data_IF_306192232681
#
_entry.id   IF_306192232681
#
_cell.length_a   1.000
_cell.length_b   1.000
_cell.length_c   1.000
_cell.angle_alpha   90.00
_cell.angle_beta   90.00
_cell.angle_gamma   90.00
#
_symmetry.space_group_name_H-M   'P 1'
#
loop_
_entity.id
_entity.type
_entity.pdbx_description
1 polymer ?
#
# COMPACT_ATOMS: atom_id res chain seq x y z
N UNK A 1 3.16 -24.14 20.28
CA UNK A 1 2.70 -25.16 18.87
C UNK A 1 1.48 -24.59 18.71
N UNK A 2 1.40 -23.76 17.79
CA UNK A 2 0.19 -23.27 16.53
C UNK A 2 -0.44 -24.41 16.37
N UNK A 3 -2.01 -24.85 16.92
CA UNK A 3 -2.54 -26.17 15.63
C UNK A 3 -2.16 -25.49 14.49
N UNK A 4 -3.00 -24.10 14.06
CA UNK A 4 -3.40 -23.70 13.11
C UNK A 4 -2.37 -23.92 12.01
N UNK A 5 -1.23 -23.01 12.24
CA UNK A 5 0.42 -22.76 11.57
C UNK A 5 0.90 -24.42 11.71
N UNK A 6 0.83 -25.31 12.14
CA UNK A 6 1.41 -26.97 12.23
C UNK A 6 0.39 -27.17 10.95
N UNK A 7 -1.19 -27.14 10.43
CA UNK A 7 -1.80 -27.96 9.91
C UNK A 7 -1.55 -27.18 8.60
N UNK A 8 -1.56 -25.76 8.48
CA UNK A 8 -1.14 -25.15 7.19
C UNK A 8 0.34 -25.25 6.94
N UNK A 9 1.71 -25.53 7.82
CA UNK A 9 2.43 -26.10 7.61
C UNK A 9 2.80 -27.57 6.89
N UNK A 10 2.02 -28.44 6.89
CA UNK A 10 1.95 -29.89 6.62
C UNK A 10 1.27 -29.82 4.85
N UNK A 11 0.23 -29.25 5.23
CA UNK A 11 -0.30 -29.02 3.81
C UNK A 11 0.16 -28.29 2.99
N UNK A 12 1.13 -27.31 3.22
CA UNK A 12 1.84 -26.23 2.31
C UNK A 12 3.39 -26.78 1.50
N UNK A 13 3.64 -27.62 2.72
CA UNK A 13 5.06 -28.75 2.41
C UNK A 13 4.74 -29.53 1.30
N UNK A 14 3.38 -30.55 1.60
CA UNK A 14 2.66 -31.66 0.57
C UNK A 14 2.53 -31.17 -0.85
N UNK A 15 2.16 -29.44 -0.99
CA UNK A 15 1.84 -29.11 -2.14
C UNK A 15 3.35 -28.29 -2.90
N UNK A 16 4.65 -27.98 -1.95
CA UNK A 16 5.71 -27.64 -2.69
C UNK A 16 6.36 -29.14 -3.33
N UNK A 17 5.72 -30.30 -2.56
CA UNK A 17 7.01 -31.36 -2.70
C UNK A 17 6.24 -31.96 -4.08
N UNK A 18 4.38 -32.12 -3.90
CA UNK A 18 4.05 -32.27 -5.64
C UNK A 18 4.56 -31.25 -6.49
N UNK A 19 4.67 -30.29 -6.95
CA UNK A 19 5.00 -29.35 -7.35
C UNK A 19 6.16 -29.84 -7.76
N UNK A 20 7.18 -30.14 -6.80
CA UNK A 20 8.66 -30.66 -7.45
C UNK A 20 8.44 -31.64 -8.43
N UNK A 21 7.61 -32.26 -7.85
CA UNK A 21 7.51 -34.08 -8.49
C UNK A 21 7.37 -33.45 -10.05
N UNK A 22 6.27 -32.38 -10.22
CA UNK A 22 5.51 -32.44 -11.49
C UNK A 22 6.15 -31.47 -12.15
N UNK A 23 7.39 -30.83 -11.64
CA UNK A 23 7.99 -29.78 -12.33
C UNK A 23 7.74 -28.15 -12.65
N UNK A 24 6.83 -28.21 -11.69
CA UNK A 24 5.33 -27.26 -11.54
C UNK A 24 6.55 -26.23 -11.01
N UNK A 25 6.98 -24.76 -11.33
CA UNK A 25 7.05 -23.92 -10.76
C UNK A 25 6.16 -22.57 -10.89
N UNK A 26 5.19 -22.66 -11.14
CA UNK A 26 4.32 -21.68 -11.34
C UNK A 26 4.29 -20.53 -10.24
N UNK A 27 3.98 -20.90 -8.93
CA UNK A 27 4.26 -20.37 -7.98
C UNK A 27 5.50 -19.39 -6.99
N UNK A 28 6.38 -19.86 -8.01
CA UNK A 28 7.67 -19.24 -7.79
C UNK A 28 7.90 -17.95 -8.76
N UNK A 29 7.14 -18.55 -10.17
CA UNK A 29 7.54 -17.59 -11.44
C UNK A 29 6.30 -16.55 -10.90
N UNK A 30 5.23 -16.35 -10.46
CA UNK A 30 4.30 -15.29 -9.95
C UNK A 30 5.38 -14.92 -8.46
N UNK A 31 5.78 -15.31 -7.90
CA UNK A 31 6.59 -14.51 -6.90
C UNK A 31 7.50 -13.43 -7.51
N UNK A 32 7.94 -14.19 -8.78
CA UNK A 32 9.34 -13.47 -9.62
C UNK A 32 8.57 -12.45 -10.30
N UNK A 33 7.14 -12.33 -10.76
CA UNK A 33 7.18 -11.05 -11.61
C UNK A 33 6.47 -9.95 -10.74
N UNK A 34 6.40 -10.48 -9.45
CA UNK A 34 5.71 -9.21 -8.44
C UNK A 34 7.22 -8.67 -7.90
N UNK A 35 8.33 -8.92 -8.02
CA UNK A 35 9.93 -8.65 -7.79
C UNK A 35 9.98 -7.16 -8.20
N UNK A 36 9.16 -6.16 -8.53
CA UNK A 36 9.75 -5.06 -8.81
C UNK A 36 9.90 -4.44 -7.30
N UNK A 37 11.33 -4.55 -7.01
CA UNK A 37 11.57 -3.85 -5.97
C UNK A 37 11.31 -2.44 -5.21
N UNK A 38 10.94 -1.89 -6.18
CA UNK A 38 10.12 -0.46 -6.06
C UNK A 38 8.81 -0.32 -5.61
N UNK A 39 8.17 -1.33 -6.06
CA UNK A 39 6.46 -1.33 -5.04
C UNK A 39 6.36 -1.96 -3.89
N UNK A 40 7.39 -2.75 -3.52
CA UNK A 40 7.15 -3.54 -1.96
C UNK A 40 6.74 -2.94 -0.72
N UNK A 41 7.35 -1.47 -0.95
CA UNK A 41 7.12 -0.49 0.07
C UNK A 41 5.28 -0.73 0.44
N UNK A 42 4.73 0.09 -0.90
CA UNK A 42 3.28 0.12 -1.42
C UNK A 42 2.59 -0.89 -1.05
N UNK A 43 3.20 -2.04 -1.12
CA UNK A 43 1.98 -3.68 -0.57
C UNK A 43 2.22 -3.42 0.80
N UNK A 44 3.36 -3.11 1.38
CA UNK A 44 3.59 -3.44 2.48
C UNK A 44 2.06 -2.22 3.28
N UNK A 45 2.54 -0.98 2.51
CA UNK A 45 1.20 0.30 3.11
C UNK A 45 0.05 -0.50 2.85
N UNK A 46 -0.11 -0.54 1.83
CA UNK A 46 -1.45 -1.53 1.28
C UNK A 46 -1.71 -2.72 2.19
N UNK A 47 -1.31 -3.95 2.82
CA UNK A 47 -1.72 -4.59 4.08
C UNK A 47 -1.62 -4.17 4.68
N UNK A 48 -0.84 -2.49 5.69
CA UNK A 48 -1.30 -2.52 6.74
C UNK A 48 -2.77 -1.62 6.96
N UNK A 49 -2.80 -0.77 6.10
CA UNK A 49 -4.12 -0.31 5.75
C UNK A 49 -5.47 -1.07 5.53
N UNK A 50 -5.33 -2.08 5.29
CA UNK A 50 -6.52 -3.17 4.75
C UNK A 50 -7.06 -3.83 6.37
N UNK A 51 -5.42 -4.06 7.33
CA UNK A 51 -6.05 -4.16 8.80
C UNK A 51 -6.34 -3.03 9.49
N UNK A 52 -6.65 -1.67 9.07
CA UNK A 52 -7.10 -0.31 9.51
C UNK A 52 -5.82 -0.03 10.52
N UNK A 53 -4.89 -0.21 10.03
CA UNK A 53 -3.53 0.51 10.90
C UNK A 53 -3.56 1.93 10.53
N UNK A 54 -3.33 2.83 11.55
CA UNK A 54 -3.60 4.51 11.40
C UNK A 54 -1.68 4.45 11.71
N UNK A 55 -1.23 3.48 12.34
CA UNK A 55 -0.03 4.39 12.04
C UNK A 55 1.11 3.14 11.67
N UNK A 56 2.08 2.95 10.60
CA UNK A 56 3.16 2.06 10.19
C UNK A 56 4.99 2.62 10.59
N UNK A 57 5.33 1.63 10.95
CA UNK A 57 7.38 2.35 11.37
C UNK A 57 8.01 0.98 10.08
N UNK A 58 8.76 1.82 10.03
CA UNK A 58 9.92 0.91 9.13
C UNK A 58 11.02 1.82 9.80
N UNK A 59 11.74 0.08 10.95
CA UNK A 59 12.94 0.24 11.14
C UNK A 59 14.11 -0.51 10.39
N UNK A 60 14.98 0.20 9.10
CA UNK A 60 15.78 -0.81 8.59
C UNK A 60 17.48 -0.48 8.82
N UNK A 61 17.91 -2.00 8.75
CA UNK A 61 19.39 -2.03 9.76
C UNK A 61 20.29 -2.40 8.37
N UNK A 62 21.76 -2.63 9.03
CA UNK A 62 22.48 -3.01 7.85
C UNK A 62 22.18 -4.65 7.25
N UNK A 63 21.50 -5.67 7.99
CA UNK A 63 21.12 -7.01 7.72
C UNK A 63 19.35 -7.35 7.70
N UNK A 64 18.77 -6.34 7.90
CA UNK A 64 17.20 -6.47 7.47
C UNK A 64 16.93 -5.31 7.94
N UNK A 65 15.20 -5.42 7.32
CA UNK A 65 14.43 -4.39 7.72
C UNK A 65 13.28 -4.79 8.84
N UNK A 66 13.00 -3.90 9.78
CA UNK A 66 11.51 -4.28 10.84
C UNK A 66 10.85 -3.61 10.46
N UNK A 67 9.33 -4.04 9.83
CA UNK A 67 8.22 -3.15 9.72
C UNK A 67 7.22 -3.83 11.54
N UNK A 68 6.53 -2.01 11.39
CA UNK A 68 5.76 -2.57 12.64
C UNK A 68 4.83 -1.70 12.63
N UNK A 69 3.33 -2.01 12.73
CA UNK A 69 2.34 -1.03 12.92
C UNK A 69 0.93 -1.81 13.38
N UNK A 70 0.10 -0.53 13.66
CA UNK A 70 -0.93 -0.51 14.78
C UNK A 70 -2.44 -1.30 14.15
N UNK A 71 -2.43 -2.32 13.26
CA UNK A 71 -3.48 -2.79 12.71
C UNK A 71 -3.92 -3.94 13.06
N UNK A 72 -4.92 -4.39 13.09
CA UNK A 72 -5.57 -5.41 13.44
C UNK A 72 -4.48 -6.68 13.49
N UNK A 73 -4.97 -7.20 14.77
CA UNK A 73 -3.78 -8.45 14.82
C UNK A 73 -4.03 -9.58 13.83
N UNK A 74 -3.29 -10.23 13.58
CA UNK A 74 -3.31 -11.60 12.86
C UNK A 74 -4.48 -12.63 13.47
N UNK A 75 -5.30 -13.12 12.26
CA UNK A 75 -6.12 -14.45 12.75
C UNK A 75 -5.67 -15.81 11.62
N UNK A 76 -5.82 -16.83 12.14
CA UNK A 76 -6.09 -17.90 11.12
C UNK A 76 -6.00 -17.66 9.68
N UNK A 77 -7.39 -16.78 8.96
CA UNK A 77 -7.72 -16.34 7.86
C UNK A 77 -6.28 -15.58 7.02
N UNK A 78 -5.32 -14.82 7.50
CA UNK A 78 -4.66 -13.73 7.41
C UNK A 78 -3.38 -15.20 7.10
N UNK A 79 -2.82 -15.97 8.01
CA UNK A 79 -2.14 -16.79 7.75
C UNK A 79 -2.08 -17.58 6.71
N UNK A 80 -3.78 -18.15 6.35
CA UNK A 80 -3.55 -18.60 5.42
C UNK A 80 -3.61 -17.47 3.92
N UNK A 81 -4.42 -16.80 4.19
CA UNK A 81 -4.10 -16.17 2.94
C UNK A 81 -2.54 -15.35 2.48
N UNK A 82 -1.54 -15.21 3.36
CA UNK A 82 -0.07 -15.14 3.38
C UNK A 82 0.50 -15.64 2.71
N UNK A 83 -0.02 -16.58 2.75
CA UNK A 83 0.43 -18.04 2.77
C UNK A 83 -0.17 -19.21 1.25
N UNK A 84 -0.83 -17.99 0.81
CA UNK A 84 -1.74 -19.04 -0.47
C UNK A 84 -1.01 -18.89 -1.80
N UNK A 85 -1.31 -19.60 -2.50
CA UNK A 85 -0.73 -20.11 -3.77
C UNK A 85 -1.51 -19.70 -4.94
N UNK A 86 -1.33 -18.71 -5.34
CA UNK A 86 -2.20 -18.10 -6.82
C UNK A 86 -3.18 -17.48 -6.21
N UNK A 87 -4.33 -16.76 -7.34
CA UNK A 87 -5.15 -15.60 -6.47
C UNK A 87 -6.27 -16.46 -6.12
N UNK A 88 -6.54 -16.15 -5.52
CA UNK A 88 -7.91 -16.43 -4.42
C UNK A 88 -8.99 -15.54 -4.43
N UNK A 89 -10.33 -15.69 -5.68
CA UNK A 89 -11.26 -15.01 -6.16
C UNK A 89 -12.24 -14.97 -4.71
N UNK A 90 -11.77 -15.86 -3.81
CA UNK A 90 -12.82 -16.02 -2.58
C UNK A 90 -12.19 -14.70 -1.13
N UNK A 91 -10.97 -14.38 -1.94
CA UNK A 91 -10.38 -13.32 -0.69
C UNK A 91 -10.92 -11.72 -1.43
N UNK A 92 -11.25 -11.74 -2.41
CA UNK A 92 -11.73 -10.30 -3.03
C UNK A 92 -12.68 -9.95 -1.93
N UNK A 93 -12.72 -9.40 -0.66
CA UNK A 93 -12.97 -7.96 -0.18
C UNK A 93 -12.81 -7.08 -1.33
N UNK A 94 -13.64 -6.65 -2.28
CA UNK A 94 -13.01 -5.65 -2.90
C UNK A 94 -12.72 -4.14 -2.31
N UNK A 95 -13.10 -4.34 -0.83
CA UNK A 95 -12.80 -3.02 -0.18
C UNK A 95 -11.17 -2.73 0.11
N UNK A 96 -10.81 -4.14 -0.14
CA UNK A 96 -9.29 -4.13 0.58
C UNK A 96 -8.47 -3.96 -0.74
N UNK A 97 -7.37 -2.90 -0.91
CA UNK A 97 -6.50 -2.02 -1.73
C UNK A 97 -5.06 -3.23 -1.58
N UNK A 98 -4.92 -4.45 -1.12
CA UNK A 98 -4.47 -5.42 -1.24
C UNK A 98 -5.21 -6.17 -2.03
N UNK A 99 -4.52 -7.02 -2.83
CA UNK A 99 -4.84 -8.32 -3.09
C UNK A 99 -3.91 -9.64 -2.17
N UNK A 100 -4.87 -9.96 -0.87
CA UNK A 100 -4.59 -10.52 0.24
C UNK A 100 -3.60 -11.57 -0.84
N UNK A 101 -2.42 -11.48 -0.01
CA UNK A 101 -1.39 -12.68 -0.02
C UNK A 101 -0.49 -12.51 -1.59
N UNK A 102 -0.50 -12.05 -2.51
CA UNK A 102 -0.09 -12.07 -4.01
C UNK A 102 1.14 -10.57 -3.59
N UNK A 103 0.03 -9.69 -2.92
CA UNK A 103 1.15 -8.13 -2.75
C UNK A 103 2.03 -8.24 -1.82
N UNK A 104 1.86 -9.02 -0.90
CA UNK A 104 2.94 -9.55 0.19
C UNK A 104 4.44 -10.06 -0.35
N UNK A 105 3.96 -11.10 -1.88
CA UNK A 105 5.31 -11.92 -2.17
C UNK A 105 6.23 -11.05 -2.15
N UNK A 106 6.01 -9.91 -2.76
CA UNK A 106 7.05 -8.60 -3.22
C UNK A 106 8.04 -9.02 -2.37
N UNK A 107 7.85 -9.38 -0.83
CA UNK A 107 9.04 -9.23 0.47
C UNK A 107 9.81 -10.71 -0.38
N UNK A 108 9.84 -11.05 -1.28
CA UNK A 108 11.39 -12.13 -1.33
C UNK A 108 12.22 -11.75 -2.13
N UNK A 109 11.80 -10.55 -2.85
CA UNK A 109 12.78 -9.74 -2.94
C UNK A 109 13.53 -9.42 -2.97
N UNK A 110 13.86 -9.82 -1.33
CA UNK A 110 14.56 -9.37 -0.46
C UNK A 110 14.85 -10.06 0.43
N UNK A 111 14.16 -11.33 0.76
CA UNK A 111 14.21 -12.48 1.55
C UNK A 111 14.23 -14.11 1.33
N UNK A 112 14.09 -14.54 1.68
CA UNK A 112 13.84 -15.91 1.84
C UNK A 112 12.97 -16.73 2.93
N UNK A 113 12.87 -15.90 3.94
CA UNK A 113 12.25 -15.92 4.92
C UNK A 113 11.85 -15.13 5.82
N UNK A 114 10.80 -13.90 5.39
CA UNK A 114 9.81 -13.08 5.85
C UNK A 114 9.31 -13.68 7.58
N UNK A 115 9.49 -12.88 8.56
CA UNK A 115 8.94 -13.31 9.97
C UNK A 115 7.77 -12.29 10.10
N UNK A 116 6.61 -13.12 10.60
CA UNK A 116 5.42 -12.66 11.17
C UNK A 116 5.44 -12.87 12.63
N UNK A 117 5.05 -11.44 13.76
CA UNK A 117 4.85 -11.65 15.17
C UNK A 117 3.31 -11.09 15.26
N UNK A 118 2.32 -11.42 15.22
CA UNK A 118 1.03 -10.50 15.73
C UNK A 118 0.24 -11.56 16.73
N UNK A 119 0.19 -11.10 17.49
CA UNK A 119 -0.74 -11.42 18.73
C UNK A 119 -0.55 -13.40 19.25
N UNK A 120 -0.79 -13.89 18.47
CA UNK A 120 -0.55 -15.59 19.07
C UNK A 120 0.22 -16.00 18.06
N UNK A 121 0.11 -14.95 17.15
CA UNK A 121 0.95 -15.84 15.61
C UNK A 121 2.66 -15.39 15.06
N UNK A 122 3.33 -16.68 15.32
CA UNK A 122 4.52 -16.20 15.36
C UNK A 122 5.38 -17.25 14.41
N UNK A 123 5.81 -16.78 13.17
CA UNK A 123 5.82 -17.75 12.01
C UNK A 123 7.11 -17.15 11.13
N UNK A 124 7.72 -17.43 10.19
CA UNK A 124 8.50 -17.44 9.17
C UNK A 124 7.87 -18.23 7.95
N UNK A 125 7.65 -17.83 6.75
CA UNK A 125 7.53 -18.13 5.87
C UNK A 125 8.55 -18.44 4.74
N UNK A 126 8.95 -19.75 4.60
CA UNK A 126 9.72 -20.24 4.23
C UNK A 126 9.16 -20.99 2.33
N UNK A 127 10.29 -20.94 1.45
CA UNK A 127 9.33 -21.83 0.37
C UNK A 127 8.38 -20.81 -0.79
N UNK A 128 8.53 -19.58 -0.38
CA UNK A 128 7.44 -18.51 -0.47
C UNK A 128 5.59 -19.24 0.21
N UNK A 129 5.53 -20.25 0.35
CA UNK A 129 4.29 -20.52 1.10
C UNK A 129 4.27 -21.10 2.60
N UNK A 130 5.35 -22.13 3.10
CA UNK A 130 5.15 -22.40 4.20
C UNK A 130 5.75 -22.14 5.40
N UNK A 131 3.98 -21.69 6.20
CA UNK A 131 4.51 -21.51 7.41
C UNK A 131 5.45 -22.66 8.40
N UNK A 132 6.05 -21.67 9.20
CA UNK A 132 6.94 -22.35 10.37
C UNK A 132 6.80 -21.96 11.48
N UNK A 133 6.36 -22.19 12.73
CA UNK A 133 6.45 -21.75 13.90
C UNK A 133 8.04 -21.00 14.30
N UNK A 134 8.13 -20.11 14.81
CA UNK A 134 9.68 -19.53 15.67
C UNK A 134 8.92 -18.96 16.82
N UNK A 135 10.26 -18.90 17.64
CA UNK A 135 10.14 -18.62 18.85
C UNK A 135 9.40 -17.11 18.71
N UNK A 136 8.42 -16.90 20.11
CA UNK A 136 7.63 -15.46 19.76
C UNK A 136 8.61 -14.43 20.65
N UNK A 137 8.32 -13.52 20.00
CA UNK A 137 9.14 -12.26 20.50
C UNK A 137 7.87 -11.36 21.11
N UNK A 138 8.25 -10.46 21.94
CA UNK A 138 6.74 -9.57 22.19
C UNK A 138 6.70 -8.18 21.27
N UNK A 139 5.35 -8.40 20.85
CA UNK A 139 5.30 -7.47 20.14
C UNK A 139 3.96 -6.48 20.96
N UNK A 140 3.71 -6.75 21.65
CA UNK A 140 2.10 -5.84 22.52
C UNK A 140 0.96 -6.34 21.23
N UNK A 141 0.54 -4.78 20.87
CA UNK A 141 -0.82 -4.72 20.24
C UNK A 141 -0.39 -4.47 18.92
N UNK A 142 0.99 -4.69 18.40
CA UNK A 142 1.18 -4.37 17.32
C UNK A 142 1.40 -5.54 16.90
N UNK A 143 1.53 -5.75 15.12
CA UNK A 143 2.31 -6.84 14.04
C UNK A 143 3.59 -6.23 13.56
N UNK A 144 4.56 -7.01 14.10
CA UNK A 144 5.96 -7.03 13.26
C UNK A 144 6.49 -8.34 11.94
N UNK A 145 7.09 -7.47 11.14
CA UNK A 145 7.07 -8.33 10.34
C UNK A 145 8.63 -7.47 9.92
N UNK A 146 9.36 -8.67 10.30
CA UNK A 146 10.55 -8.78 10.05
C UNK A 146 11.52 -9.39 8.31
N UNK A 147 12.11 -8.52 8.08
CA UNK A 147 12.91 -9.13 6.79
C UNK A 147 14.19 -9.15 6.24
N UNK A 148 14.53 -10.42 6.97
CA UNK A 148 15.70 -10.30 6.94
C UNK A 148 16.90 -10.67 5.46
N UNK A 149 17.95 -10.00 5.07
CA UNK A 149 18.31 -9.52 3.49
C UNK A 149 19.72 -10.88 3.54
N UNK A 150 18.78 -11.91 3.52
CA UNK A 150 19.10 -13.31 3.35
C UNK A 150 19.01 -14.05 2.02
N UNK A 151 18.31 -13.37 0.46
CA UNK A 151 18.33 -13.48 -0.66
C UNK A 151 19.74 -14.07 -0.97
N UNK A 152 20.24 -14.96 -1.93
CA UNK A 152 21.40 -15.42 -2.57
C UNK A 152 21.78 -14.74 -3.83
N UNK A 153 20.68 -14.12 -4.17
CA UNK A 153 20.80 -12.90 -5.29
C UNK A 153 20.81 -11.86 -5.18
N UNK A 154 20.71 -10.87 -3.72
CA UNK A 154 20.66 -9.50 -3.69
C UNK A 154 21.75 -9.96 -2.66
N UNK A 155 23.22 -8.31 -2.61
CA UNK A 155 23.76 -8.31 -1.01
C UNK A 155 23.10 -7.59 -0.10
N UNK A 156 23.22 -8.03 1.16
CA UNK A 156 22.39 -7.03 2.29
C UNK A 156 22.72 -5.37 2.02
N UNK A 157 24.15 -5.06 1.62
CA UNK A 157 24.35 -3.43 1.37
C UNK A 157 23.34 -3.02 0.21
N UNK A 158 23.35 -4.00 -1.12
CA UNK A 158 22.43 -3.47 -1.95
C UNK A 158 20.85 -3.53 -1.65
N UNK A 159 19.98 -4.37 -0.84
CA UNK A 159 18.99 -4.56 -0.17
C UNK A 159 19.20 -2.90 0.18
N UNK A 160 19.43 -3.34 1.13
CA UNK A 160 20.24 -1.76 2.19
C UNK A 160 19.70 -0.50 1.99
N UNK A 161 20.53 -0.56 0.48
CA UNK A 161 20.43 1.14 -0.42
C UNK A 161 18.78 1.09 -0.93
N UNK A 162 18.59 -0.39 -1.98
CA UNK A 162 17.02 0.11 -2.75
C UNK A 162 15.87 0.86 -1.80
N UNK A 163 16.19 -0.26 -0.33
CA UNK A 163 14.88 -0.04 0.38
C UNK A 163 15.17 1.63 0.88
N UNK A 164 16.13 1.94 1.40
CA UNK A 164 16.54 3.11 1.67
C UNK A 164 16.39 4.62 0.94
N UNK A 165 16.68 4.23 -0.52
CA UNK A 165 16.29 5.40 -1.20
C UNK A 165 15.10 5.19 -1.92
N UNK A 166 13.89 4.41 -1.57
CA UNK A 166 12.66 4.28 -2.00
C UNK A 166 11.71 5.02 -0.43
N UNK A 167 12.34 4.49 0.32
CA UNK A 167 11.85 5.08 1.75
C UNK A 167 12.33 6.58 1.24
N UNK A 168 13.41 7.04 1.29
CA UNK A 168 13.61 8.68 1.17
C UNK A 168 13.08 9.05 -0.06
N UNK A 169 12.22 8.93 -0.97
CA UNK A 169 11.90 9.00 -2.01
C UNK A 169 10.45 8.87 -1.93
N UNK A 170 9.74 8.60 -0.73
CA UNK A 170 8.18 8.58 -0.71
C UNK A 170 7.50 9.85 -0.86
N UNK A 171 6.77 10.25 -1.99
CA UNK A 171 5.98 11.76 -2.16
C UNK A 171 4.81 11.91 -1.13
N UNK A 172 5.11 12.83 -0.74
CA UNK A 172 3.37 13.17 0.21
C UNK A 172 2.14 12.77 -0.16
N UNK A 173 1.96 12.52 -1.30
CA UNK A 173 0.92 11.89 -2.18
C UNK A 173 0.64 10.25 -2.20
N UNK A 174 1.84 9.83 -1.33
CA UNK A 174 1.65 8.36 -1.04
C UNK A 174 0.81 8.14 0.25
N UNK A 175 0.54 9.27 1.02
CA UNK A 175 -0.26 8.99 2.31
C UNK A 175 -1.33 9.97 1.92
N UNK A 176 -1.92 10.71 1.09
CA UNK A 176 -2.90 11.44 1.03
C UNK A 176 -4.45 10.90 0.84
N UNK A 177 -4.06 9.85 -0.11
CA UNK A 177 -5.75 8.87 -0.52
C UNK A 177 -5.60 7.49 0.47
N UNK A 178 -4.78 7.55 1.42
CA UNK A 178 -5.14 6.08 2.18
C UNK A 178 -6.19 6.53 3.07
N UNK A 179 -7.06 5.92 3.52
CA UNK A 179 -7.96 5.75 4.74
C UNK A 179 -7.89 6.33 5.81
N UNK A 180 -6.91 5.28 6.34
CA UNK A 180 -6.83 4.65 8.21
C UNK A 180 -5.43 5.31 8.31
N UNK A 181 -4.25 4.66 7.42
CA UNK A 181 -3.07 5.26 7.97
C UNK A 181 -2.61 7.13 8.07
N UNK A 182 -2.43 7.34 8.79
CA UNK A 182 -2.29 8.75 9.31
C UNK A 182 -0.79 9.29 9.78
N UNK A 183 -0.06 7.90 10.13
CA UNK A 183 1.74 8.17 10.24
C UNK A 183 2.50 7.33 9.57
N UNK A 184 3.20 7.17 8.35
CA UNK A 184 4.23 6.56 8.41
C UNK A 184 5.71 7.12 8.34
N UNK A 185 6.81 6.76 9.17
CA UNK A 185 7.68 6.71 9.76
C UNK A 185 8.59 5.54 9.58
N UNK A 186 9.90 6.17 9.06
CA UNK A 186 10.89 5.63 8.81
C UNK A 186 12.57 5.69 9.57
N UNK A 187 13.40 4.93 10.19
CA UNK A 187 14.54 5.60 10.64
C UNK A 187 15.72 4.40 10.15
N UNK A 188 16.45 4.65 10.10
CA UNK A 188 18.13 4.02 9.91
C UNK A 188 19.12 4.65 10.77
N UNK A 189 20.44 3.85 11.09
CA UNK A 189 21.80 4.37 11.78
C UNK A 189 22.22 5.44 11.12
N UNK A 190 21.49 6.62 10.13
CA UNK A 190 22.18 7.57 10.00
C UNK A 190 21.01 8.76 9.39
N UNK A 191 19.53 7.96 8.99
CA UNK A 191 18.77 8.91 8.57
C UNK A 191 17.30 8.79 9.03
N UNK A 192 16.53 9.56 9.62
CA UNK A 192 14.89 9.25 10.32
C UNK A 192 14.67 9.87 8.89
N UNK A 193 12.95 9.76 8.98
CA UNK A 193 11.80 10.84 8.40
C UNK A 193 10.62 10.05 8.43
N UNK A 194 9.54 11.61 8.46
CA UNK A 194 8.09 11.12 8.42
C UNK A 194 6.79 11.37 7.66
N UNK A 195 5.96 10.88 7.17
CA UNK A 195 4.12 11.30 6.47
C UNK A 195 3.63 12.09 7.79
N UNK A 196 2.75 13.10 8.49
CA UNK A 196 1.69 13.17 9.11
C UNK A 196 0.42 13.53 8.15
N UNK A 197 -0.57 12.83 8.05
CA UNK A 197 -1.89 13.06 7.48
C UNK A 197 -2.67 13.49 9.00
N UNK A 198 -3.64 14.51 8.81
CA UNK A 198 -4.19 15.08 9.20
C UNK A 198 -5.47 15.58 8.75
N UNK A 199 -6.91 15.20 8.58
CA UNK A 199 -7.99 15.54 7.67
C UNK A 199 -8.93 16.53 8.91
N UNK A 200 -9.51 16.98 8.34
CA UNK A 200 -10.78 18.07 8.21
C UNK A 200 -11.87 17.71 8.03
N UNK A 201 -12.83 17.06 7.44
CA UNK A 201 -14.54 17.84 7.19
C UNK A 201 -14.60 18.80 7.20
N UNK A 202 -14.81 19.68 6.29
CA UNK A 202 -15.91 21.09 5.77
C UNK A 202 -17.00 20.80 5.65
N UNK A 203 -17.41 20.07 5.14
CA UNK A 203 -18.89 19.75 4.46
C UNK A 203 -18.79 17.91 4.29
N UNK A 204 -20.26 17.62 4.33
CA UNK A 204 -20.36 16.06 3.07
C UNK A 204 -19.65 16.32 1.64
N UNK A 205 -18.87 15.49 1.74
CA UNK A 205 -17.91 14.80 0.82
C UNK A 205 -16.75 15.86 0.51
N UNK A 206 -16.53 16.90 1.13
CA UNK A 206 -15.47 17.86 1.06
C UNK A 206 -14.79 17.97 2.49
N UNK A 207 -13.07 17.34 2.49
CA UNK A 207 -12.06 17.87 3.36
C UNK A 207 -11.33 18.28 2.92
N UNK A 208 -10.15 19.02 4.08
CA UNK A 208 -8.86 19.44 4.32
C UNK A 208 -8.14 18.76 4.72
N UNK A 209 -7.28 18.17 3.74
CA UNK A 209 -5.95 17.47 4.14
C UNK A 209 -4.56 17.96 4.44
N UNK A 210 -4.12 18.14 5.40
CA UNK A 210 -3.00 18.27 5.91
C UNK A 210 -1.68 17.22 5.93
N UNK A 211 -1.01 17.11 4.55
CA UNK A 211 0.30 16.41 4.61
C UNK A 211 1.54 16.88 5.24
N UNK A 212 2.18 16.74 6.68
CA UNK A 212 3.47 17.15 6.72
C UNK A 212 4.27 16.26 6.82
N UNK A 213 6.12 16.68 6.19
CA UNK A 213 6.68 15.81 5.93
C UNK A 213 8.16 16.27 6.74
N UNK A 214 9.44 15.54 6.35
CA UNK A 214 10.47 16.26 7.04
C UNK A 214 10.88 17.20 5.71
N UNK A 215 10.98 16.37 5.01
CA UNK A 215 11.63 17.53 3.59
C UNK A 215 10.83 19.27 3.28
N UNK A 216 9.04 19.11 3.44
CA UNK A 216 8.66 20.28 3.50
C UNK A 216 7.30 20.32 4.56
N UNK A 217 7.26 21.31 4.74
CA UNK A 217 6.28 21.83 5.30
C UNK A 217 5.05 22.19 4.85
N UNK A 218 4.40 21.39 5.64
CA UNK A 218 2.65 21.33 5.32
C UNK A 218 1.86 21.14 4.52
N UNK A 219 2.21 20.23 3.10
CA UNK A 219 1.13 20.35 1.96
C UNK A 219 -0.41 20.14 2.41
N UNK A 220 -1.34 21.15 1.95
CA UNK A 220 -2.54 21.47 2.27
C UNK A 220 -3.49 21.00 0.96
N UNK A 221 -4.15 20.46 1.00
CA UNK A 221 -5.44 19.87 0.05
C UNK A 221 -6.51 19.74 0.06
N UNK A 222 -7.23 20.31 -0.73
CA UNK A 222 -8.98 20.49 -0.62
C UNK A 222 -9.32 18.86 -1.49
N UNK A 223 -10.08 18.07 -0.68
CA UNK A 223 -9.94 17.06 -0.97
C UNK A 223 -11.88 16.80 -1.06
N UNK A 224 -12.28 16.68 -2.20
CA UNK A 224 -13.67 16.38 -2.65
C UNK A 224 -14.01 14.53 -3.16
N UNK A 225 -14.70 13.87 -2.53
CA UNK A 225 -15.08 12.63 -2.54
C UNK A 225 -16.09 12.04 -3.00
N UNK A 226 -16.58 10.63 -3.78
CA UNK A 226 -18.14 10.25 -4.14
C UNK A 226 -17.65 8.98 -4.29
N UNK A 227 -18.68 8.31 -3.39
CA UNK A 227 -19.36 7.24 -3.35
C UNK A 227 -19.69 6.68 -4.41
N UNK A 228 -19.14 5.45 -4.93
CA UNK A 228 -19.84 4.80 -6.42
C UNK A 228 -19.83 3.76 -6.67
N UNK A 229 -21.09 2.96 -7.43
CA UNK A 229 -21.57 1.59 -6.80
C UNK A 229 -21.00 1.18 -8.52
N UNK A 230 -19.95 0.39 -8.29
CA UNK A 230 -19.46 -1.06 -9.23
C UNK A 230 -19.65 -2.42 -9.10
N UNK A 231 -20.08 -3.27 -9.34
CA UNK A 231 -20.93 -4.35 -9.16
C UNK A 231 -21.64 -4.77 -7.97
N UNK A 232 -21.38 -5.16 -6.81
CA UNK A 232 -22.21 -5.44 -5.60
C UNK A 232 -21.76 -4.46 -4.40
N UNK A 233 -20.28 -3.40 -5.04
CA UNK A 233 -19.88 -2.68 -3.79
C UNK A 233 -19.81 -1.23 -4.02
N UNK A 234 -19.40 -0.60 -3.13
CA UNK A 234 -19.22 0.79 -3.02
C UNK A 234 -17.22 1.18 -2.87
N UNK A 235 -17.55 1.91 -3.50
CA UNK A 235 -15.79 2.35 -4.14
C UNK A 235 -15.66 3.86 -4.16
N UNK A 236 -14.68 4.51 -3.56
CA UNK A 236 -14.96 5.70 -3.67
C UNK A 236 -13.53 6.47 -4.10
N UNK A 237 -14.00 7.41 -5.11
CA UNK A 237 -13.07 8.19 -5.77
C UNK A 237 -12.86 9.63 -5.25
N UNK A 238 -11.77 10.13 -5.47
CA UNK A 238 -11.04 10.99 -5.00
C UNK A 238 -10.42 12.34 -5.91
N UNK A 239 -10.66 13.41 -6.21
CA UNK A 239 -10.23 14.85 -6.54
C UNK A 239 -9.45 15.58 -5.35
N UNK A 240 -7.74 15.74 -5.16
CA UNK A 240 -7.26 16.30 -4.55
C UNK A 240 -6.57 17.88 -4.89
N UNK A 241 -6.96 18.89 -4.40
CA UNK A 241 -6.73 20.41 -5.12
C UNK A 241 -5.30 20.68 -4.54
N UNK A 242 -4.34 21.21 -4.78
CA UNK A 242 -3.28 21.68 -3.59
C UNK A 242 -3.51 22.96 -3.61
N UNK A 243 -3.33 23.53 -2.03
CA UNK A 243 -3.65 24.87 -1.63
C UNK A 243 -2.73 25.49 -0.87
N UNK A 244 -2.16 27.00 -1.93
CA UNK A 244 -1.34 27.25 -1.54
C UNK A 244 -1.54 28.79 -1.17
N UNK A 245 -0.34 29.22 -0.64
CA UNK A 245 -1.21 30.74 -0.13
C UNK A 245 -0.30 32.15 -1.20
N UNK A 246 -0.80 32.86 -1.01
CA UNK A 246 -0.19 33.97 -1.89
C UNK A 246 0.66 35.19 -0.69
N UNK A 247 1.17 35.89 -1.41
CA UNK A 247 1.80 36.60 -0.43
C UNK A 247 0.99 37.77 0.67
N UNK A 248 -0.32 37.78 0.34
CA UNK A 248 -1.13 38.29 0.94
C UNK A 248 -2.13 37.46 2.20
N UNK A 249 -1.44 36.44 2.30
CA UNK A 249 -2.34 35.27 3.38
C UNK A 249 -3.71 34.41 2.67
N UNK A 250 -3.94 34.94 1.27
CA UNK A 250 -5.21 34.41 0.90
C UNK A 250 -4.90 33.03 0.12
N UNK A 251 -5.67 32.19 0.26
CA UNK A 251 -5.49 30.84 0.28
C UNK A 251 -6.09 30.69 -1.48
N UNK A 252 -4.97 29.78 -2.33
CA UNK A 252 -5.86 29.64 -3.61
C UNK A 252 -5.35 28.10 -4.24
N UNK A 253 -6.07 27.75 -5.59
CA UNK A 253 -5.00 26.58 -6.01
C UNK A 253 -4.42 26.86 -6.68
N UNK A 254 -3.13 25.83 -6.25
CA UNK A 254 -1.95 26.27 -7.07
C UNK A 254 -2.63 25.04 -7.50
N UNK A 255 -1.33 25.28 -9.04
CA UNK A 255 -1.12 24.17 -9.94
C UNK A 255 -0.01 22.71 -10.03
N UNK A 256 -0.59 21.84 -10.14
CA UNK A 256 0.10 21.00 -10.14
C UNK A 256 1.00 20.49 -11.51
N UNK A 257 2.37 20.39 -11.74
CA UNK A 257 2.44 19.65 -13.10
C UNK A 257 2.90 18.24 -12.69
N UNK A 258 3.14 17.66 -13.99
CA UNK A 258 3.33 16.05 -14.06
C UNK A 258 2.59 15.29 -13.16
N UNK A 259 1.33 15.31 -13.15
CA UNK A 259 0.25 14.78 -11.92
C UNK A 259 0.14 13.47 -12.43
N UNK A 260 -0.15 12.07 -11.70
CA UNK A 260 -0.08 10.77 -12.32
C UNK A 260 -1.47 10.40 -11.60
N UNK A 261 -2.22 9.62 -11.95
CA UNK A 261 -3.59 8.87 -11.98
C UNK A 261 -3.21 8.10 -10.80
N UNK A 262 -3.85 8.19 -9.30
CA UNK A 262 -3.30 7.20 -8.04
C UNK A 262 -4.20 6.10 -8.14
N UNK A 263 -4.11 4.87 -7.72
CA UNK A 263 -4.75 3.61 -7.55
C UNK A 263 -4.45 3.57 -5.70
N UNK A 264 -5.25 4.37 -5.24
CA UNK A 264 -4.60 5.01 -3.95
C UNK A 264 -3.00 5.45 -3.63
N UNK A 265 -2.11 4.38 -4.79
CA UNK A 265 -0.76 4.76 -4.70
C UNK A 265 -0.33 5.58 -6.12
N UNK A 266 0.40 6.87 -6.53
CA UNK A 266 0.89 7.21 -7.85
C UNK A 266 1.27 5.86 -8.88
N UNK A 267 0.52 5.66 -9.85
CA UNK A 267 0.65 5.01 -11.16
C UNK A 267 2.11 5.08 -11.84
N UNK A 268 2.08 4.82 -13.18
CA UNK A 268 2.86 5.30 -14.14
C UNK A 268 1.97 6.11 -15.07
N UNK A 269 0.42 6.33 -14.98
CA UNK A 269 -0.41 6.88 -16.00
C UNK A 269 0.00 8.49 -15.49
N UNK A 270 0.16 9.45 -16.60
CA UNK A 270 0.74 10.36 -16.44
C UNK A 270 -1.23 11.07 -16.45
N UNK A 271 -1.43 12.16 -15.93
CA UNK A 271 -2.42 13.27 -16.58
C UNK A 271 -1.95 14.45 -16.82
N UNK A 272 -2.26 14.81 -17.24
CA UNK A 272 -2.29 16.75 -17.91
C UNK A 272 -2.98 17.23 -17.48
N UNK A 273 -3.47 17.16 -16.22
CA UNK A 273 -3.78 17.70 -15.10
C UNK A 273 -3.07 18.56 -14.32
N UNK A 274 -3.67 19.85 -14.06
CA UNK A 274 -3.18 20.84 -12.76
C UNK A 274 -3.54 20.45 -11.00
N UNK A 275 -4.39 19.22 -11.07
CA UNK A 275 -4.55 18.49 -9.52
C UNK A 275 -4.25 17.20 -9.54
N UNK A 276 -4.71 16.41 -8.31
CA UNK A 276 -4.26 14.80 -8.08
C UNK A 276 -6.00 14.24 -7.99
N UNK A 277 -5.91 13.48 -8.63
CA UNK A 277 -7.08 12.22 -8.90
C UNK A 277 -6.36 10.87 -8.63
N UNK A 278 -7.77 10.34 -7.21
CA UNK A 278 -7.73 8.76 -7.45
C UNK A 278 -8.80 8.33 -7.79
N UNK A 279 -8.86 6.74 -8.25
CA UNK A 279 -9.37 6.12 -8.47
C UNK A 279 -9.42 4.88 -8.04
N UNK A 280 -10.10 3.87 -8.04
CA UNK A 280 -10.13 2.44 -7.73
C UNK A 280 -10.41 1.80 -9.28
N UNK A 281 -8.86 2.21 -10.02
CA UNK A 281 -8.78 1.44 -11.40
C UNK A 281 -8.19 -0.20 -11.12
N UNK A 282 -8.97 -0.39 -12.67
CA UNK A 282 -8.21 -1.84 -12.98
C UNK A 282 -6.81 -1.78 -13.38
N UNK A 283 -5.60 -1.84 -12.47
CA UNK A 283 -4.82 -1.96 -13.31
C UNK A 283 -4.05 -3.63 -13.72
N UNK A 284 -2.81 -3.28 -14.33
CA UNK A 284 -2.14 -4.90 -15.08
C UNK A 284 -1.96 -5.38 -13.66
N UNK A 285 -0.86 -6.19 -13.29
CA UNK A 285 -0.66 -7.30 -12.29
C UNK A 285 0.31 -6.42 -11.48
N UNK A 286 1.20 -5.83 -12.24
CA UNK A 286 2.37 -4.89 -11.55
C UNK A 286 1.92 -3.42 -10.81
N UNK A 287 0.79 -3.24 -11.29
CA UNK A 287 -0.14 -2.07 -10.58
C UNK A 287 0.30 -0.98 -11.59
N UNK A 288 1.32 -0.99 -12.58
CA UNK A 288 1.59 0.90 -13.00
C UNK A 288 0.78 1.24 -14.34
N UNK A 289 -0.13 0.01 -14.85
CA UNK A 289 -0.61 0.94 -16.00
C UNK A 289 -1.99 0.57 -15.94
N UNK A 290 -3.30 1.25 -17.03
CA UNK A 290 -4.46 0.70 -16.84
C UNK A 290 -4.87 0.84 -18.16
N UNK A 291 -5.85 -0.10 -18.21
CA UNK A 291 -6.44 -0.50 -19.17
C UNK A 291 -8.11 0.50 -19.48
N UNK A 292 -7.99 1.57 -20.11
CA UNK A 292 -9.08 2.37 -20.16
C UNK A 292 -10.30 1.27 -20.80
N UNK A 293 -9.66 0.88 -21.76
CA UNK A 293 -10.84 0.50 -22.22
C UNK A 293 -11.69 -1.06 -21.86
N UNK A 294 -11.23 -1.33 -20.41
CA UNK A 294 -11.89 -2.41 -19.63
C UNK A 294 -13.27 -1.73 -18.84
N UNK A 295 -14.16 -2.13 -19.05
CA UNK A 295 -15.71 -1.81 -18.90
C UNK A 295 -15.65 -0.85 -17.84
N UNK A 296 -15.14 -1.91 -16.56
CA UNK A 296 -15.24 -0.96 -15.40
C UNK A 296 -14.82 0.19 -15.33
N UNK A 297 -13.37 0.43 -16.06
CA UNK A 297 -12.52 1.41 -16.26
C UNK A 297 -13.09 2.70 -16.58
N UNK A 298 -13.64 2.06 -17.87
CA UNK A 298 -14.78 3.02 -18.49
C UNK A 298 -16.08 3.69 -17.45
N UNK A 299 -16.63 2.90 -16.36
CA UNK A 299 -17.43 3.42 -15.44
C UNK A 299 -16.96 4.63 -14.70
N UNK A 300 -15.61 3.70 -14.14
CA UNK A 300 -14.64 4.83 -13.41
C UNK A 300 -14.59 5.95 -13.88
N UNK A 301 -14.27 5.95 -15.37
CA UNK A 301 -13.83 7.58 -15.58
C UNK A 301 -15.16 8.65 -15.74
N UNK A 302 -16.24 7.94 -16.51
CA UNK A 302 -16.96 8.82 -16.40
C UNK A 302 -17.67 9.46 -15.27
N UNK A 303 -17.32 8.34 -13.83
CA UNK A 303 -17.98 9.10 -12.68
C UNK A 303 -16.91 9.97 -12.14
N UNK A 304 -15.72 9.74 -12.06
CA UNK A 304 -14.47 10.30 -11.89
C UNK A 304 -14.57 11.90 -12.67
N UNK A 305 -14.50 11.90 -13.95
CA UNK A 305 -14.93 13.35 -14.76
C UNK A 305 -16.02 14.21 -14.07
N UNK A 306 -17.66 13.64 -13.84
CA UNK A 306 -18.32 14.18 -13.23
C UNK A 306 -18.08 14.80 -11.63
N UNK A 307 -17.13 13.94 -10.97
CA UNK A 307 -16.85 14.57 -9.78
C UNK A 307 -16.04 15.96 -10.13
N UNK A 308 -14.79 16.12 -10.91
CA UNK A 308 -14.10 16.89 -11.50
C UNK A 308 -14.87 18.11 -11.88
N UNK A 309 -16.37 18.14 -12.99
CA UNK A 309 -17.19 18.77 -13.01
C UNK A 309 -18.06 19.66 -11.77
N UNK A 310 -18.06 19.09 -10.93
CA UNK A 310 -18.85 19.12 -9.40
C UNK A 310 -17.91 20.19 -8.68
N UNK A 311 -16.58 19.85 -8.58
CA UNK A 311 -15.72 20.07 -7.40
C UNK A 311 -15.59 21.15 -8.21
N UNK A 312 -14.73 21.64 -9.60
CA UNK A 312 -14.53 23.27 -9.62
C UNK A 312 -15.90 23.99 -10.20
N UNK A 313 -16.97 23.65 -10.12
CA UNK A 313 -18.22 24.39 -9.84
C UNK A 313 -18.18 25.00 -8.41
N UNK A 314 -17.84 23.82 -7.61
CA UNK A 314 -17.79 24.25 -6.10
C UNK A 314 -16.46 25.16 -5.61
N UNK A 315 -15.24 25.06 -6.38
CA UNK A 315 -14.06 25.49 -6.11
C UNK A 315 -14.46 27.14 -6.24
N UNK A 316 -14.52 27.37 -7.68
CA UNK A 316 -15.38 28.69 -8.21
C UNK A 316 -16.56 29.42 -6.75
N UNK A 317 -17.65 28.20 -6.78
CA UNK A 317 -18.54 29.35 -5.49
C UNK A 317 -17.83 29.28 -4.53
N UNK A 318 -16.63 28.55 -4.32
CA UNK A 318 -15.76 29.17 -2.61
C UNK A 318 -14.88 30.32 -3.17
N UNK A 319 -14.48 30.63 -4.19
CA UNK A 319 -13.61 31.83 -4.21
C UNK A 319 -12.22 31.34 -4.38
N UNK A 320 -11.82 30.06 -4.40
CA UNK A 320 -10.57 29.35 -4.65
C UNK A 320 -10.25 29.39 -6.42
N UNK A 321 -10.73 29.62 -7.48
CA UNK A 321 -11.18 30.00 -8.51
C UNK A 321 -11.79 31.14 -9.15
N UNK A 322 -11.38 31.52 -10.33
CA UNK A 322 -12.02 32.40 -10.83
C UNK A 322 -13.32 31.86 -11.89
#
# INVERSE_FOLDING_TARGET
MNEEIHKLNEKRRKHVESCKENHDYSYQVISNLYSEKSHFIYEILQNAEDVEATRIIFDFKENFLKITHNGNLFKSVNVDAITAVGYSPKLNELNKIGKFGIGFKSVFGFTVSPEIHSGNYHFKITKFIVPEEIDPIDCGDDTIIIIPFNHSKLKPDEAYKIIKEKLEDLKTESILFLRNIQNIQWESNESKGYYLKADINICRNIKWICVDSQKDDGHEYLVFDKDIQIEDKTLKIEVAYYVDLKENNQKFIAHLHNTKLSVYFPTKEKIELNFLLQAPYKTTPNRETIDFKDAQNEIITKEISELVVMSLSKLKKLGFIN
#
